data_IF_726767785511
#
_entry.id   IF_726767785511
#
_cell.length_a   1.000
_cell.length_b   1.000
_cell.length_c   1.000
_cell.angle_alpha   90.00
_cell.angle_beta   90.00
_cell.angle_gamma   90.00
#
_symmetry.space_group_name_H-M   'P 1'
#
loop_
_entity.id
_entity.type
_entity.pdbx_description
1 polymer ?
#
# COMPACT_ATOMS: atom_id res chain seq x y z
N UNK A 1 -19.83 -10.22 2.29
CA UNK A 1 -19.08 -10.69 3.10
C UNK A 1 -17.65 -10.32 2.79
N UNK A 2 -17.05 -9.93 3.64
CA UNK A 2 -15.54 -9.66 3.25
C UNK A 2 -14.70 -10.70 2.66
N UNK A 3 -13.63 -10.47 1.75
CA UNK A 3 -12.66 -11.50 1.50
C UNK A 3 -11.86 -12.23 2.58
N UNK A 4 -11.69 -13.12 2.33
CA UNK A 4 -10.78 -13.87 3.57
C UNK A 4 -9.59 -13.78 2.54
N UNK A 5 -8.66 -13.52 3.82
CA UNK A 5 -7.17 -13.05 3.20
C UNK A 5 -6.47 -14.80 3.87
N UNK A 6 -5.79 -15.34 3.25
CA UNK A 6 -5.45 -16.70 3.29
C UNK A 6 -4.12 -16.64 3.92
N UNK A 7 -3.19 -15.68 4.29
CA UNK A 7 -2.28 -15.21 5.19
C UNK A 7 -1.91 -15.08 6.02
N UNK A 8 -1.22 -15.50 7.14
CA UNK A 8 -1.03 -15.58 8.40
C UNK A 8 -0.16 -14.45 8.60
N UNK A 9 -0.83 -13.11 9.12
CA UNK A 9 -0.42 -11.95 9.58
C UNK A 9 0.35 -11.87 11.03
N UNK A 10 1.28 -11.19 11.14
CA UNK A 10 1.93 -10.86 12.53
C UNK A 10 1.37 -9.77 13.30
N UNK A 11 0.86 -9.98 14.84
CA UNK A 11 0.30 -8.72 15.47
C UNK A 11 0.79 -7.29 15.14
N UNK A 12 2.21 -7.25 15.19
CA UNK A 12 3.06 -5.83 14.76
C UNK A 12 3.14 -6.14 12.76
N UNK A 13 2.77 -4.59 12.82
CA UNK A 13 3.64 -4.75 11.08
C UNK A 13 4.18 -3.40 11.15
N UNK A 14 5.35 -3.36 10.25
CA UNK A 14 6.20 -2.54 10.39
C UNK A 14 5.78 -1.07 8.91
N UNK A 15 5.65 -0.03 9.80
CA UNK A 15 5.57 1.29 8.78
C UNK A 15 6.79 1.94 8.33
N UNK A 16 6.77 2.56 6.89
CA UNK A 16 7.62 2.60 6.34
C UNK A 16 7.60 4.34 6.11
N UNK A 17 7.14 5.02 6.96
CA UNK A 17 6.41 6.89 6.30
C UNK A 17 7.80 7.27 7.31
N UNK A 18 8.74 6.34 8.28
CA UNK A 18 9.51 7.19 9.35
C UNK A 18 10.66 6.81 9.44
N UNK A 19 11.39 6.61 8.43
CA UNK A 19 12.90 5.87 8.52
C UNK A 19 14.13 7.00 8.83
N UNK A 20 14.93 6.35 9.68
CA UNK A 20 15.67 7.48 10.09
C UNK A 20 16.49 8.28 8.41
N UNK A 21 17.10 9.46 8.71
CA UNK A 21 17.71 10.57 8.01
C UNK A 21 18.95 10.39 8.44
N UNK A 22 19.68 10.95 6.87
CA UNK A 22 20.94 11.40 7.25
C UNK A 22 20.93 13.08 7.47
N UNK A 23 21.97 13.63 7.98
CA UNK A 23 22.19 15.10 8.08
C UNK A 23 21.55 15.88 6.91
N UNK A 24 21.44 15.34 5.48
CA UNK A 24 20.88 16.13 4.49
C UNK A 24 19.49 15.77 4.06
N UNK A 25 18.97 15.17 5.13
CA UNK A 25 17.71 14.40 5.48
C UNK A 25 17.45 13.78 3.88
N UNK A 26 18.14 13.23 3.82
CA UNK A 26 17.60 11.72 2.78
C UNK A 26 17.71 10.35 4.06
N UNK A 27 17.07 9.41 3.52
CA UNK A 27 16.91 8.01 3.79
C UNK A 27 18.19 7.49 4.13
N UNK A 28 18.51 7.34 5.64
CA UNK A 28 19.97 6.25 6.09
C UNK A 28 19.44 4.64 5.29
N UNK A 29 19.58 4.91 4.09
CA UNK A 29 19.55 3.63 3.39
C UNK A 29 19.82 2.46 3.93
N UNK A 30 21.19 2.28 4.32
CA UNK A 30 21.45 1.30 4.76
C UNK A 30 20.80 0.58 6.61
N UNK A 31 20.54 1.66 7.36
CA UNK A 31 19.91 1.66 8.21
C UNK A 31 18.60 1.15 8.30
N UNK A 32 17.90 1.84 7.24
CA UNK A 32 16.44 1.39 6.99
C UNK A 32 16.33 0.15 6.02
N UNK A 33 17.15 -0.59 5.64
CA UNK A 33 17.47 -1.69 5.05
C UNK A 33 17.73 -2.63 6.33
N UNK A 34 18.48 -2.57 6.99
CA UNK A 34 18.97 -3.14 8.11
C UNK A 34 17.72 -3.37 9.14
N UNK A 35 16.65 -2.51 9.82
CA UNK A 35 15.62 -2.47 10.31
C UNK A 35 14.63 -2.95 10.02
N UNK A 36 14.59 -2.89 8.16
CA UNK A 36 13.38 -4.29 7.79
C UNK A 36 13.43 -5.54 8.10
N UNK A 37 15.19 -5.80 7.62
CA UNK A 37 15.11 -7.29 7.83
C UNK A 37 15.06 -7.74 8.71
N UNK A 38 15.61 -7.12 10.04
CA UNK A 38 15.89 -7.45 11.29
C UNK A 38 14.00 -7.95 11.75
N UNK A 39 13.53 -6.33 11.44
CA UNK A 39 11.93 -6.68 11.80
C UNK A 39 11.62 -7.81 11.43
N UNK A 40 11.49 -8.70 9.39
CA UNK A 40 10.99 -9.84 9.25
C UNK A 40 11.54 -11.00 9.93
N UNK A 41 13.20 -10.76 10.44
CA UNK A 41 13.62 -12.27 11.12
C UNK A 41 13.50 -12.16 12.31
N UNK A 42 12.75 -11.39 12.93
CA UNK A 42 12.00 -11.41 14.47
C UNK A 42 10.50 -11.42 13.95
N UNK A 43 10.13 -11.70 13.11
CA UNK A 43 8.80 -12.79 12.71
C UNK A 43 7.36 -11.04 12.77
N UNK A 44 8.51 -10.38 12.01
CA UNK A 44 7.39 -9.03 11.54
C UNK A 44 7.10 -9.61 10.17
N UNK A 45 5.56 -9.86 9.50
CA UNK A 45 5.09 -10.48 8.24
C UNK A 45 4.22 -8.99 7.56
N UNK A 46 3.79 -8.21 8.46
CA UNK A 46 3.70 -6.86 7.55
C UNK A 46 4.35 -5.60 7.34
N UNK A 47 4.22 -5.49 6.13
CA UNK A 47 5.28 -4.12 5.88
C UNK A 47 4.02 -3.17 4.98
N UNK A 48 4.22 -1.96 5.40
CA UNK A 48 3.18 -0.86 4.84
C UNK A 48 4.38 0.19 4.37
N UNK A 49 4.27 0.69 3.24
CA UNK A 49 4.77 1.89 2.82
C UNK A 49 3.63 2.80 1.49
N UNK A 50 3.39 3.73 1.26
CA UNK A 50 2.99 4.77 0.38
C UNK A 50 3.99 5.40 -0.23
N UNK A 51 2.99 5.53 -1.76
CA UNK A 51 3.80 6.97 -2.80
C UNK A 51 4.68 8.44 -2.46
N UNK A 52 4.13 8.55 -1.28
CA UNK A 52 4.29 10.20 -0.98
C UNK A 52 5.51 10.03 0.09
N UNK A 53 5.76 8.61 0.59
CA UNK A 53 6.55 8.35 2.38
C UNK A 53 8.25 9.29 1.59
N UNK A 54 8.36 9.72 2.54
CA UNK A 54 9.96 10.14 2.29
C UNK A 54 10.43 10.90 0.60
N UNK A 55 9.14 11.50 0.23
CA UNK A 55 9.35 12.11 -1.33
C UNK A 55 9.06 10.94 -2.27
N UNK A 56 8.79 10.15 -1.84
CA UNK A 56 8.57 8.96 -3.12
C UNK A 56 9.52 8.10 -2.98
N UNK A 57 10.66 8.02 -2.25
CA UNK A 57 11.91 7.47 -1.97
C UNK A 57 11.27 6.10 -1.00
N UNK A 58 10.58 6.03 -0.45
CA UNK A 58 10.18 4.83 0.75
C UNK A 58 9.92 3.45 -0.16
N UNK A 59 9.18 3.77 -1.26
CA UNK A 59 9.23 2.24 -2.00
C UNK A 59 10.65 1.77 -2.74
N UNK A 60 11.41 2.32 -2.73
CA UNK A 60 12.51 2.34 -3.52
C UNK A 60 13.33 1.68 -2.26
N UNK A 61 13.31 2.14 -0.74
CA UNK A 61 13.91 1.66 -0.24
C UNK A 61 13.43 0.22 0.21
N UNK A 62 12.33 0.35 0.33
CA UNK A 62 11.80 -1.15 0.94
C UNK A 62 11.90 -2.26 -0.50
N UNK A 63 11.73 -1.94 -1.60
CA UNK A 63 12.03 -2.80 -2.87
C UNK A 63 13.40 -3.43 -2.73
N UNK A 64 14.35 -2.66 -2.45
CA UNK A 64 15.74 -2.89 -1.85
C UNK A 64 15.99 -4.04 -0.80
N UNK A 65 14.89 -3.66 0.35
CA UNK A 65 14.75 -4.53 1.23
C UNK A 65 14.24 -5.42 1.46
N UNK A 66 13.31 -6.17 0.63
CA UNK A 66 12.38 -6.88 -0.04
C UNK A 66 13.55 -8.36 -0.52
N UNK A 67 14.98 -7.80 -1.20
CA UNK A 67 15.51 -8.87 -1.75
C UNK A 67 15.53 -9.83 -1.05
N UNK A 68 16.27 -10.59 -1.98
CA UNK A 68 17.35 -12.03 -1.18
C UNK A 68 15.86 -12.66 -0.58
N UNK A 69 15.08 -13.26 -0.85
CA UNK A 69 14.12 -13.92 -0.56
C UNK A 69 13.35 -13.38 0.57
N UNK A 70 13.77 -12.07 1.09
CA UNK A 70 12.46 -11.63 1.81
C UNK A 70 10.74 -10.96 1.53
N UNK A 71 11.04 -10.73 0.14
CA UNK A 71 9.74 -10.44 -0.49
C UNK A 71 8.35 -11.28 0.08
N UNK A 72 8.92 -12.89 -0.16
CA UNK A 72 7.98 -14.08 0.10
C UNK A 72 7.75 -14.69 1.66
N UNK A 73 8.33 -14.03 2.37
CA UNK A 73 8.01 -13.77 3.99
C UNK A 73 7.29 -12.57 4.12
N UNK A 74 6.71 -11.79 3.58
CA UNK A 74 5.50 -10.58 3.73
C UNK A 74 4.81 -10.52 3.17
N UNK A 75 3.84 -9.68 3.59
CA UNK A 75 2.41 -9.13 2.99
C UNK A 75 2.71 -7.64 2.80
N UNK A 76 2.69 -7.11 1.97
CA UNK A 76 3.38 -6.05 1.39
C UNK A 76 2.13 -5.27 0.83
N UNK A 77 2.48 -3.97 1.39
CA UNK A 77 0.90 -2.82 1.08
C UNK A 77 1.88 -1.82 0.80
N UNK A 78 1.03 -0.77 -0.28
CA UNK A 78 1.40 0.19 -0.59
C UNK A 78 0.29 1.24 -1.23
N UNK A 79 -0.31 2.27 -1.28
CA UNK A 79 -0.91 2.98 -1.14
C UNK A 79 -1.19 4.27 -2.51
N UNK A 80 -2.20 3.92 -3.17
CA UNK A 80 -2.76 4.86 -4.88
C UNK A 80 -3.02 6.22 -3.97
N UNK A 81 -2.35 7.27 -4.36
CA UNK A 81 -2.16 8.28 -3.73
C UNK A 81 -3.91 8.75 -4.62
N UNK A 82 -4.53 8.97 -3.97
CA UNK A 82 -6.03 9.10 -4.83
C UNK A 82 -5.93 10.69 -4.95
N UNK A 83 -5.44 11.77 -4.82
CA UNK A 83 -5.33 13.28 -4.72
C UNK A 83 -4.67 13.61 -6.11
N UNK A 84 -3.90 12.83 -6.46
CA UNK A 84 -3.32 12.81 -7.89
C UNK A 84 -3.69 12.01 -9.30
N UNK A 85 -5.04 11.27 -8.67
CA UNK A 85 -5.86 10.66 -9.88
C UNK A 85 -6.61 11.93 -10.26
N UNK A 86 -6.37 11.61 -11.92
CA UNK A 86 -7.46 12.53 -12.78
C UNK A 86 -8.43 11.94 -13.64
N UNK A 87 -7.77 10.91 -14.13
CA UNK A 87 -8.86 9.73 -14.66
C UNK A 87 -8.76 8.24 -14.43
N UNK A 88 -9.19 7.28 -14.82
CA UNK A 88 -9.61 6.13 -14.69
C UNK A 88 -8.43 5.67 -15.04
N UNK A 89 -7.46 5.60 -16.12
CA UNK A 89 -6.75 5.14 -16.10
C UNK A 89 -5.04 5.58 -15.59
N UNK A 90 -5.32 7.24 -15.18
CA UNK A 90 -4.16 7.11 -13.69
C UNK A 90 -3.67 6.29 -12.58
N UNK A 91 -4.91 5.10 -12.20
CA UNK A 91 -4.74 4.78 -11.51
C UNK A 91 -4.14 3.28 -11.21
N UNK A 92 -4.13 2.84 -12.35
CA UNK A 92 -3.23 2.08 -13.44
C UNK A 92 -1.68 2.38 -13.62
N UNK A 93 -1.65 3.29 -14.12
CA UNK A 93 -0.34 4.49 -14.15
C UNK A 93 0.30 4.43 -12.95
N UNK A 94 -0.35 4.41 -12.08
CA UNK A 94 0.44 4.75 -10.31
C UNK A 94 1.08 3.52 -9.55
N UNK A 95 -0.10 2.58 -10.24
CA UNK A 95 0.08 1.05 -9.38
C UNK A 95 1.12 0.68 -10.40
N UNK A 96 1.83 0.83 -11.59
CA UNK A 96 2.90 0.37 -12.21
C UNK A 96 3.99 0.89 -11.78
N UNK A 97 4.11 2.43 -11.44
CA UNK A 97 5.25 2.66 -11.14
C UNK A 97 5.72 2.25 -9.95
N UNK A 98 4.84 2.29 -8.45
CA UNK A 98 4.98 1.57 -7.31
C UNK A 98 5.14 0.42 -7.53
N UNK A 99 5.05 -0.70 -8.34
CA UNK A 99 5.32 -2.29 -8.86
C UNK A 99 7.63 -2.27 -9.27
N UNK A 100 6.97 -0.92 -9.78
CA UNK A 100 8.94 -0.69 -10.79
C UNK A 100 9.34 -0.51 -9.17
N UNK A 101 9.36 0.70 -8.40
CA UNK A 101 9.89 1.28 -7.22
C UNK A 101 10.16 0.20 -6.48
N UNK A 102 9.50 -0.54 -5.70
CA UNK A 102 8.95 -1.51 -5.03
C UNK A 102 9.79 -2.97 -5.43
N UNK A 103 10.26 -3.05 -6.58
CA UNK A 103 11.11 -4.04 -7.48
C UNK A 103 10.22 -5.30 -7.14
N UNK A 104 8.43 -5.24 -7.74
CA UNK A 104 8.00 -6.71 -7.01
C UNK A 104 6.93 -6.58 -8.80
N UNK A 105 6.80 -8.29 -9.00
CA UNK A 105 5.49 -8.09 -9.98
C UNK A 105 3.74 -7.75 -9.13
N UNK A 106 3.60 -8.03 -8.23
CA UNK A 106 2.76 -7.47 -7.32
C UNK A 106 2.26 -7.22 -6.01
N UNK A 107 1.62 -6.48 -5.11
CA UNK A 107 1.46 -6.29 -3.70
C UNK A 107 0.09 -6.71 -3.05
N UNK A 108 0.05 -7.42 -1.94
CA UNK A 108 -0.59 -8.04 -1.34
C UNK A 108 -1.89 -7.16 -0.76
N UNK A 109 -1.74 -5.77 -0.48
CA UNK A 109 -2.72 -5.05 -0.22
C UNK A 109 -2.04 -3.31 -1.29
N UNK A 110 -3.15 -3.19 -1.69
CA UNK A 110 -3.35 -1.69 -2.53
C UNK A 110 -4.54 -1.33 -1.94
N UNK A 111 -4.35 -0.13 -1.03
CA UNK A 111 -5.17 0.71 -0.63
C UNK A 111 -5.11 2.38 -1.23
N UNK A 112 -6.29 2.50 -1.26
CA UNK A 112 -7.14 3.77 -1.28
C UNK A 112 -6.64 4.69 -0.62
N UNK A 113 -5.36 5.49 -0.66
CA UNK A 113 -4.90 6.58 0.75
C UNK A 113 -5.55 7.54 1.15
N UNK A 114 -5.50 7.92 2.44
CA UNK A 114 -6.34 8.63 3.57
C UNK A 114 -8.13 8.94 2.62
N UNK A 115 -8.99 8.09 2.72
CA UNK A 115 -9.90 8.50 2.42
C UNK A 115 -11.04 8.98 2.89
N UNK A 116 -11.89 10.00 2.72
CA UNK A 116 -12.99 11.01 3.24
C UNK A 116 -14.15 10.56 2.13
N UNK A 117 -15.30 11.44 2.69
CA UNK A 117 -16.10 12.00 1.94
C UNK A 117 -15.56 12.34 0.29
N UNK A 118 -15.56 13.36 0.24
CA UNK A 118 -14.93 13.90 -0.86
C UNK A 118 -14.02 13.04 -1.88
N UNK A 119 -13.00 12.41 -1.47
CA UNK A 119 -12.16 11.11 -2.31
C UNK A 119 -13.03 10.49 -2.24
N UNK A 120 -14.12 9.37 -1.42
CA UNK A 120 -14.72 8.70 -2.12
C UNK A 120 -15.42 9.24 -3.58
N UNK A 121 -16.17 10.04 -3.15
CA UNK A 121 -16.95 10.38 -4.61
C UNK A 121 -16.38 10.68 -5.59
N UNK A 122 -15.31 11.43 -5.45
CA UNK A 122 -13.70 11.28 -6.53
C UNK A 122 -13.83 9.75 -7.30
N UNK A 123 -13.60 9.24 -6.59
CA UNK A 123 -12.97 7.46 -6.87
C UNK A 123 -13.89 6.88 -7.83
N UNK A 124 -15.19 6.93 -6.65
CA UNK A 124 -16.59 6.54 -7.60
C UNK A 124 -16.79 7.07 -8.88
N UNK A 125 -16.53 8.62 -9.49
CA UNK A 125 -16.86 8.84 -10.30
C UNK A 125 -15.66 8.25 -11.61
N UNK A 126 -14.32 7.77 -11.46
CA UNK A 126 -13.26 7.56 -12.06
C UNK A 126 -13.36 5.75 -11.68
N UNK A 127 -14.25 5.07 -11.35
CA UNK A 127 -15.20 3.33 -11.28
C UNK A 127 -13.66 2.83 -10.99
N UNK A 128 -13.23 2.94 -9.38
CA UNK A 128 -12.13 2.43 -8.78
C UNK A 128 -12.43 1.12 -8.68
N UNK A 129 -13.76 0.37 -8.55
CA UNK A 129 -14.06 -0.79 -8.11
C UNK A 129 -13.65 -1.90 -9.58
N UNK A 130 -14.18 -1.15 -11.05
CA UNK A 130 -13.61 -1.62 -12.37
C UNK A 130 -11.82 -2.05 -12.08
N UNK A 131 -11.32 -0.71 -11.93
CA UNK A 131 -9.85 -0.71 -11.61
C UNK A 131 -9.21 -1.83 -10.42
N UNK A 132 -10.01 -2.45 -9.92
CA UNK A 132 -9.38 -3.22 -9.20
C UNK A 132 -9.55 -4.43 -9.54
N UNK A 133 -10.66 -5.06 -10.27
CA UNK A 133 -10.96 -5.88 -10.59
C UNK A 133 -10.26 -6.22 -11.93
N UNK A 134 -9.40 -5.27 -12.96
CA UNK A 134 -8.61 -5.02 -13.68
C UNK A 134 -6.92 -5.35 -12.95
N UNK A 135 -6.52 -4.98 -12.04
CA UNK A 135 -5.20 -5.20 -11.39
C UNK A 135 -5.27 -6.08 -10.58
N UNK A 136 -6.46 -6.90 -10.43
CA UNK A 136 -6.64 -8.16 -9.77
C UNK A 136 -6.29 -9.30 -10.78
N UNK A 137 -6.95 -9.30 -11.35
CA UNK A 137 -7.16 -9.89 -12.90
C UNK A 137 -5.58 -10.10 -13.43
N UNK A 138 -4.79 -9.13 -13.53
CA UNK A 138 -3.75 -9.09 -14.27
C UNK A 138 -2.43 -9.54 -13.13
N UNK A 139 -3.11 -9.91 -11.72
CA UNK A 139 -2.53 -10.41 -10.74
C UNK A 139 -0.95 -9.28 -10.03
N UNK A 140 -1.36 -8.07 -10.44
CA UNK A 140 -0.94 -7.04 -9.55
C UNK A 140 -1.33 -6.88 -8.25
N UNK A 141 -2.10 -7.06 -8.13
CA UNK A 141 -2.97 -6.91 -6.34
C UNK A 141 -3.65 -7.70 -6.17
N UNK A 142 -3.58 -8.35 -4.77
CA UNK A 142 -4.74 -9.49 -4.02
C UNK A 142 -5.08 -9.26 -3.67
N UNK A 143 -5.56 -7.93 -2.58
CA UNK A 143 -6.60 -7.58 -1.96
C UNK A 143 -6.90 -5.86 -2.13
N UNK A 144 -7.89 -5.76 -2.60
CA UNK A 144 -7.98 -4.22 -1.98
C UNK A 144 -8.45 -3.36 -0.73
N UNK A 145 -8.22 -2.40 -0.43
CA UNK A 145 -8.12 -1.95 0.67
C UNK A 145 -8.06 -0.22 0.72
N UNK A 146 -8.68 0.25 1.87
CA UNK A 146 -8.26 1.91 2.01
C UNK A 146 -7.54 2.19 3.52
N UNK A 147 -7.13 3.22 3.33
CA UNK A 147 -6.56 3.93 5.11
C UNK A 147 -7.38 5.27 4.73
N UNK A 148 -8.12 5.59 6.40
CA UNK A 148 -9.08 6.68 6.36
C UNK A 148 -8.45 8.00 7.78
N UNK A 149 -9.33 8.57 7.08
CA UNK A 149 -8.61 10.09 8.23
C UNK A 149 -10.05 11.44 8.36
N UNK A 150 -11.36 10.58 8.88
CA UNK A 150 -12.18 11.24 8.52
C UNK A 150 -12.79 10.70 10.01
N UNK A 151 -14.85 11.29 10.06
CA UNK A 151 -15.42 10.42 11.23
C UNK A 151 -15.91 9.30 11.03
N UNK A 152 -16.66 9.02 11.88
CA UNK A 152 -17.16 7.57 11.86
C UNK A 152 -18.24 7.57 11.13
N UNK A 153 -18.70 8.52 10.47
CA UNK A 153 -20.07 8.51 9.74
C UNK A 153 -19.93 7.89 8.18
N UNK A 154 -18.77 8.68 8.03
CA UNK A 154 -17.77 9.07 6.57
C UNK A 154 -17.17 7.63 6.42
N UNK A 155 -16.42 6.67 7.63
CA UNK A 155 -15.76 5.60 7.48
C UNK A 155 -17.20 4.63 7.38
N UNK A 156 -18.34 4.11 7.79
CA UNK A 156 -19.25 3.52 7.71
C UNK A 156 -19.93 3.45 6.19
N UNK A 157 -19.87 4.88 5.69
CA UNK A 157 -20.29 5.35 4.21
C UNK A 157 -19.36 4.01 3.15
N UNK A 158 -17.61 4.26 3.36
CA UNK A 158 -16.96 3.96 2.75
C UNK A 158 -16.43 2.76 2.82
N UNK A 159 -16.98 1.95 4.31
CA UNK A 159 -16.77 0.83 4.43
C UNK A 159 -18.08 0.06 3.69
N UNK A 160 -19.36 0.15 3.80
CA UNK A 160 -20.53 -0.21 3.11
C UNK A 160 -20.51 -0.48 1.71
N UNK A 161 -20.00 0.65 0.94
CA UNK A 161 -19.86 0.49 -0.36
C UNK A 161 -19.17 -0.26 -1.28
N UNK A 162 -18.61 -1.35 -0.61
CA UNK A 162 -17.92 -2.07 -1.58
C UNK A 162 -17.92 -3.46 -0.53
N UNK A 163 -17.90 -4.27 -0.80
CA UNK A 163 -17.96 -5.62 -0.07
C UNK A 163 -16.85 -6.37 -0.45
N UNK A 164 -15.97 -5.91 -1.53
CA UNK A 164 -14.72 -6.73 -1.62
C UNK A 164 -13.20 -6.54 -1.20
N UNK A 165 -13.44 -4.95 0.22
CA UNK A 165 -12.66 -4.15 0.82
C UNK A 165 -12.03 -5.85 1.87
N UNK A 166 -10.26 -5.95 1.65
CA UNK A 166 -9.70 -6.78 1.97
C UNK A 166 -9.32 -6.39 3.52
N UNK A 167 -9.01 -4.84 3.49
CA UNK A 167 -8.68 -4.18 4.88
C UNK A 167 -9.09 -2.84 4.55
N UNK A 168 -9.39 -1.73 6.02
CA UNK A 168 -9.12 -0.76 6.51
C UNK A 168 -7.82 -0.14 7.31
#
# INVERSE_FOLDING_TARGET
MFPTINRESSMLGFGCMRFPTTPDGKIDESEAIRMIRHAIDNGVRYIDTAYPYHGGESEIVVGKALKDGYREKVILTTKLPVWLVKTHEDMMKFLDEQLKKLDTPYVDFYILHAMNNERMDAMQKLDYKRFYAEAIAQGKVRYPGFSFHDDAKAFLCILHDWDQWGMC
#
